data_IF_871874169048
#
_entry.id   IF_871874169048
#
_cell.length_a   1.000
_cell.length_b   1.000
_cell.length_c   1.000
_cell.angle_alpha   90.00
_cell.angle_beta   90.00
_cell.angle_gamma   90.00
#
_symmetry.space_group_name_H-M   'P 1'
#
loop_
_entity.id
_entity.type
_entity.pdbx_description
1 polymer ?
#
# COMPACT_ATOMS: atom_id res chain seq x y z
N UNK A 1 -13.18 -9.45 -0.32
CA UNK A 1 -11.90 -10.60 0.66
C UNK A 1 -10.62 -10.73 0.46
N UNK A 2 -10.08 -11.38 -0.99
CA UNK A 2 -9.49 -11.67 -1.86
C UNK A 2 -8.55 -10.54 -1.94
N UNK A 3 -8.70 -9.50 -2.46
CA UNK A 3 -7.51 -8.16 -2.36
C UNK A 3 -6.80 -8.07 -1.00
N UNK A 4 -7.91 -8.15 0.01
CA UNK A 4 -7.64 -7.78 1.59
C UNK A 4 -6.73 -8.85 2.15
N UNK A 5 -6.66 -10.02 2.08
CA UNK A 5 -5.99 -10.92 2.68
C UNK A 5 -4.64 -10.80 1.43
N UNK A 6 -4.85 -10.77 0.07
CA UNK A 6 -3.35 -10.70 -0.25
C UNK A 6 -2.47 -9.69 0.20
N UNK A 7 -3.24 -8.30 0.24
CA UNK A 7 -2.21 -7.23 0.82
C UNK A 7 -2.37 -7.35 2.49
N UNK A 8 -3.13 -8.33 3.37
CA UNK A 8 -2.42 -8.17 4.78
C UNK A 8 -1.20 -9.42 4.67
N UNK A 9 -0.83 -10.57 3.77
CA UNK A 9 -0.06 -11.39 3.69
C UNK A 9 1.13 -10.66 2.95
N UNK A 10 1.02 -10.06 1.85
CA UNK A 10 2.02 -8.93 1.59
C UNK A 10 2.85 -8.52 2.37
N UNK A 11 2.42 -7.63 3.43
CA UNK A 11 2.71 -7.01 4.15
C UNK A 11 3.41 -7.77 5.55
N UNK A 12 2.72 -9.09 6.15
CA UNK A 12 3.35 -9.89 6.83
C UNK A 12 4.80 -10.58 5.97
N UNK A 13 4.34 -11.33 4.87
CA UNK A 13 5.62 -11.84 4.04
C UNK A 13 7.14 -10.71 3.94
N UNK A 14 6.68 -9.45 3.86
CA UNK A 14 7.28 -8.73 3.57
C UNK A 14 8.31 -7.95 4.64
N UNK A 15 7.92 -8.16 6.16
CA UNK A 15 8.50 -7.83 7.21
C UNK A 15 8.75 -8.92 8.00
N UNK A 16 8.39 -9.93 8.00
CA UNK A 16 8.50 -10.99 8.83
C UNK A 16 8.81 -12.78 8.02
N UNK A 17 9.33 -12.91 6.85
CA UNK A 17 9.61 -13.76 5.70
C UNK A 17 8.21 -14.86 6.11
N UNK A 18 8.66 -16.25 6.30
CA UNK A 18 7.77 -17.13 6.88
C UNK A 18 7.03 -17.11 7.62
N UNK A 19 5.90 -16.84 7.23
CA UNK A 19 4.43 -16.50 8.43
C UNK A 19 3.46 -17.65 8.43
N UNK A 20 2.52 -18.01 9.24
CA UNK A 20 1.45 -18.58 9.54
C UNK A 20 0.41 -18.43 8.52
N UNK A 21 0.20 -19.11 7.74
CA UNK A 21 -0.80 -18.82 6.35
C UNK A 21 -2.37 -19.81 6.50
N UNK A 22 -3.31 -19.13 6.64
CA UNK A 22 -4.58 -19.82 6.50
C UNK A 22 -5.82 -18.86 5.83
N UNK A 23 -6.14 -19.62 5.17
CA UNK A 23 -7.27 -19.15 4.75
C UNK A 23 -8.67 -19.32 4.91
N UNK A 24 -9.00 -20.49 5.75
CA UNK A 24 -10.39 -20.22 6.68
C UNK A 24 -10.58 -19.88 8.31
N UNK A 25 -11.23 -19.94 8.69
CA UNK A 25 -11.22 -19.78 10.26
C UNK A 25 -10.94 -20.63 11.03
N UNK A 26 -10.19 -20.46 11.96
CA UNK A 26 -9.20 -21.34 12.57
C UNK A 26 -9.89 -21.28 14.21
N UNK A 27 -10.17 -22.26 14.74
CA UNK A 27 -10.39 -22.53 15.98
C UNK A 27 -9.34 -22.10 17.31
N UNK A 28 -9.27 -22.08 18.15
CA UNK A 28 -8.20 -21.71 19.53
C UNK A 28 -7.64 -22.71 19.62
N UNK A 29 -7.99 -23.77 19.29
CA UNK A 29 -6.87 -24.84 19.68
C UNK A 29 -6.06 -25.49 18.61
N UNK A 30 -6.60 -25.61 17.07
CA UNK A 30 -6.00 -25.71 16.00
C UNK A 30 -4.40 -24.39 15.97
N UNK A 31 -4.94 -23.23 16.16
CA UNK A 31 -4.49 -22.26 16.03
C UNK A 31 -2.91 -22.39 16.73
N UNK A 32 -3.60 -22.78 17.89
CA UNK A 32 -1.61 -22.95 19.11
C UNK A 32 -0.96 -24.61 18.12
N UNK A 33 -1.28 -25.11 17.23
CA UNK A 33 -0.44 -26.14 16.30
C UNK A 33 -0.20 -25.69 14.99
N UNK A 34 -0.20 -24.58 14.77
CA UNK A 34 0.35 -23.86 13.26
C UNK A 34 1.51 -23.42 12.95
N UNK A 35 2.17 -24.45 12.37
CA UNK A 35 3.12 -23.72 11.92
C UNK A 35 3.82 -22.35 11.09
N UNK A 36 4.82 -21.89 10.89
CA UNK A 36 4.90 -21.10 9.62
C UNK A 36 5.33 -21.65 8.58
N UNK A 37 4.26 -21.70 7.81
CA UNK A 37 4.85 -21.68 5.83
C UNK A 37 5.74 -21.02 5.35
N UNK A 38 6.66 -21.34 4.49
CA UNK A 38 7.69 -20.64 3.80
C UNK A 38 7.29 -20.06 2.85
N UNK A 39 8.29 -18.82 2.97
CA UNK A 39 8.11 -17.46 2.29
C UNK A 39 7.69 -18.13 0.65
N UNK A 40 8.28 -18.72 0.36
CA UNK A 40 8.72 -19.52 -1.37
C UNK A 40 7.15 -19.91 -1.82
N UNK A 41 6.20 -20.27 -0.63
CA UNK A 41 5.19 -21.03 -0.88
C UNK A 41 3.50 -20.43 -1.01
N UNK A 42 3.72 -18.96 0.07
CA UNK A 42 3.46 -17.83 0.09
C UNK A 42 2.82 -16.79 -0.65
N UNK A 43 4.31 -16.44 -1.41
CA UNK A 43 4.45 -15.09 -2.59
C UNK A 43 3.09 -15.87 -3.49
N UNK A 44 3.61 -17.24 -4.20
CA UNK A 44 3.03 -17.17 -5.30
C UNK A 44 1.31 -17.36 -4.84
N UNK A 45 0.58 -17.45 -3.82
CA UNK A 45 -0.83 -16.99 -3.54
C UNK A 45 -0.77 -16.29 -3.52
N UNK A 46 -0.35 -15.11 -2.92
CA UNK A 46 -0.61 -13.66 -2.70
C UNK A 46 -1.08 -12.98 -4.09
N UNK A 47 0.28 -13.65 -5.40
CA UNK A 47 -0.06 -12.81 -6.54
C UNK A 47 -1.04 -13.61 -7.43
N UNK A 48 -1.65 -14.83 -6.78
CA UNK A 48 -3.04 -15.66 -7.38
C UNK A 48 -4.35 -14.65 -7.27
N UNK A 49 -3.79 -14.26 -5.30
CA UNK A 49 -5.01 -13.36 -4.84
C UNK A 49 -4.88 -12.29 -5.99
N UNK A 50 -4.11 -11.67 -5.71
CA UNK A 50 -4.41 -10.09 -6.26
C UNK A 50 -4.67 -10.28 -7.84
N UNK A 51 -4.33 -11.49 -8.82
CA UNK A 51 -5.00 -11.65 -10.19
C UNK A 51 -6.58 -11.63 -10.03
N UNK A 52 -6.85 -12.85 -8.96
CA UNK A 52 -7.85 -12.80 -9.10
C UNK A 52 -9.23 -11.51 -8.63
N UNK A 53 -8.77 -11.00 -7.48
CA UNK A 53 -9.00 -9.75 -7.18
C UNK A 53 -9.08 -8.91 -8.36
N UNK A 54 -8.42 -8.73 -9.36
CA UNK A 54 -8.28 -7.38 -10.09
C UNK A 54 -9.39 -8.01 -11.27
N UNK A 55 -9.25 -9.21 -11.80
CA UNK A 55 -10.31 -9.84 -12.13
C UNK A 55 -11.89 -9.43 -12.09
N UNK A 56 -11.67 -9.74 -10.53
CA UNK A 56 -13.45 -9.41 -9.93
C UNK A 56 -13.70 -7.81 -9.60
N UNK A 57 -12.79 -7.11 -9.42
CA UNK A 57 -13.26 -6.05 -9.32
C UNK A 57 -13.19 -4.81 -10.39
N UNK A 58 -14.00 -4.03 -10.09
CA UNK A 58 -14.31 -2.82 -10.81
C UNK A 58 -13.42 -2.15 -11.31
N UNK A 59 -13.24 -1.31 -12.41
CA UNK A 59 -12.14 -0.51 -12.71
C UNK A 59 -12.70 0.70 -11.96
N UNK A 60 -14.01 1.35 -12.33
CA UNK A 60 -14.04 2.41 -11.32
C UNK A 60 -15.63 2.18 -10.63
N UNK A 61 -15.13 2.94 -9.09
CA UNK A 61 -16.87 3.07 -8.78
C UNK A 61 -16.88 4.39 -8.87
N UNK A 62 -18.17 4.91 -8.61
CA UNK A 62 -19.29 5.81 -8.48
C UNK A 62 -19.86 6.31 -7.03
N UNK A 63 -19.98 7.23 -6.79
CA UNK A 63 -20.89 8.12 -5.64
C UNK A 63 -19.50 7.47 -4.38
N UNK A 64 -20.40 7.40 -3.42
CA UNK A 64 -19.39 7.05 -1.75
C UNK A 64 -18.82 5.36 -1.97
N UNK A 65 -18.85 4.89 -3.02
CA UNK A 65 -18.03 3.94 -3.40
C UNK A 65 -16.55 3.84 -3.87
N UNK A 66 -16.48 5.23 -4.49
CA UNK A 66 -15.41 5.75 -4.98
C UNK A 66 -13.64 5.13 -4.18
N UNK A 67 -14.23 5.34 -2.58
CA UNK A 67 -13.10 4.88 -2.02
C UNK A 67 -12.87 3.68 -1.63
N UNK A 68 -13.33 1.96 -2.27
CA UNK A 68 -13.21 0.84 -2.52
C UNK A 68 -12.18 0.25 -3.21
N UNK A 69 -11.57 -0.65 -3.00
CA UNK A 69 -10.41 -1.11 -4.01
C UNK A 69 -10.97 -1.09 -5.48
N UNK A 70 -9.92 -1.13 -6.25
CA UNK A 70 -10.64 -1.17 -7.98
C UNK A 70 -9.50 -2.08 -8.38
N UNK A 71 -9.89 -3.00 -9.74
CA UNK A 71 -8.74 -3.27 -10.46
C UNK A 71 -7.20 -2.38 -10.45
N UNK A 72 -7.70 -1.32 -10.65
CA UNK A 72 -6.04 -0.48 -10.34
C UNK A 72 -5.12 -0.78 -9.47
N UNK A 73 -5.90 -1.00 -8.21
CA UNK A 73 -5.33 -0.82 -6.42
C UNK A 73 -4.74 -2.73 -6.51
N UNK A 74 -5.48 -3.79 -7.12
CA UNK A 74 -4.60 -5.11 -7.09
C UNK A 74 -3.49 -5.07 -7.90
N UNK A 75 -3.74 -4.17 -9.03
CA UNK A 75 -2.46 -4.30 -10.64
C UNK A 75 -1.06 -3.57 -9.65
N UNK A 76 -1.69 -2.43 -9.04
CA UNK A 76 -0.35 -1.47 -7.97
C UNK A 76 0.11 -2.38 -7.00
N UNK A 77 -0.88 -3.00 -6.19
CA UNK A 77 -0.12 -3.40 -4.86
C UNK A 77 0.46 -4.18 -5.31
N UNK A 78 0.14 -5.52 -6.27
CA UNK A 78 0.82 -6.81 -6.79
C UNK A 78 2.22 -6.31 -7.31
N UNK A 79 2.07 -5.13 -8.36
CA UNK A 79 3.53 -4.62 -8.67
C UNK A 79 4.20 -4.30 -7.93
N UNK A 80 3.94 -3.27 -6.81
CA UNK A 80 4.48 -3.12 -5.25
C UNK A 80 5.39 -4.34 -4.52
N UNK A 81 4.39 -5.52 -4.46
CA UNK A 81 4.75 -6.95 -3.86
C UNK A 81 6.12 -7.02 -4.05
N UNK A 82 5.40 -7.30 -5.56
CA UNK A 82 6.53 -8.13 -6.51
C UNK A 82 7.84 -7.48 -6.85
N UNK A 83 7.78 -6.03 -6.53
CA UNK A 83 9.01 -5.38 -6.36
C UNK A 83 9.83 -5.81 -5.33
N UNK A 84 9.43 -5.65 -4.03
CA UNK A 84 9.50 -6.35 -2.82
C UNK A 84 10.71 -7.50 -2.60
N UNK A 85 10.25 -8.24 -3.36
CA UNK A 85 10.20 -9.84 -3.73
C UNK A 85 11.81 -9.98 -4.63
N UNK A 86 12.13 -9.36 -5.25
CA UNK A 86 12.57 -9.04 -6.84
C UNK A 86 12.30 -9.95 -7.29
N UNK A 87 10.51 -10.34 -7.83
CA UNK A 87 10.11 -10.96 -8.97
C UNK A 87 9.78 -9.75 -10.32
N UNK A 88 10.77 -9.25 -10.76
CA UNK A 88 10.89 -7.88 -11.59
C UNK A 88 10.33 -8.13 -12.58
N UNK A 89 10.50 -9.10 -13.24
CA UNK A 89 8.96 -9.92 -14.63
C UNK A 89 7.43 -9.39 -14.07
N UNK A 90 7.18 -10.05 -13.10
CA UNK A 90 6.01 -10.10 -12.46
C UNK A 90 5.34 -8.22 -12.08
N UNK A 91 6.41 -7.92 -11.36
CA UNK A 91 6.67 -6.34 -10.97
C UNK A 91 5.95 -5.18 -12.11
N UNK A 92 6.74 -5.68 -13.03
CA UNK A 92 6.89 -5.24 -14.42
C UNK A 92 5.28 -5.39 -15.24
N UNK A 93 5.20 -6.70 -15.31
CA UNK A 93 3.66 -6.72 -16.19
C UNK A 93 2.32 -6.65 -15.44
N UNK A 94 2.49 -6.58 -14.03
CA UNK A 94 1.50 -6.04 -13.20
C UNK A 94 1.21 -4.72 -13.00
N UNK A 95 2.45 -3.78 -13.33
CA UNK A 95 2.68 -2.31 -13.40
C UNK A 95 2.32 -1.31 -14.82
N UNK A 96 2.32 -2.76 -16.26
CA UNK A 96 1.85 -2.39 -17.07
C UNK A 96 0.63 -2.12 -17.33
N UNK A 97 0.11 -3.65 -16.71
CA UNK A 97 -1.43 -3.73 -16.90
C UNK A 97 -2.19 -2.45 -16.07
N UNK A 98 -1.80 -1.57 -14.99
CA UNK A 98 -2.07 -0.83 -14.48
C UNK A 98 -2.42 0.35 -15.23
N UNK A 99 -1.14 0.40 -16.05
CA UNK A 99 -1.02 1.93 -16.64
C UNK A 99 -1.76 1.35 -17.90
N UNK A 100 -2.06 0.29 -18.81
CA UNK A 100 -3.15 0.15 -19.96
C UNK A 100 -4.96 0.45 -19.39
N UNK A 101 -5.37 0.21 -18.12
CA UNK A 101 -6.62 0.98 -17.81
C UNK A 101 -6.37 2.34 -18.27
N UNK A 102 -5.68 3.59 -18.29
CA UNK A 102 -5.77 4.62 -18.74
C UNK A 102 -6.24 5.27 -17.46
N UNK A 103 -6.99 4.97 -16.69
CA UNK A 103 -7.28 5.79 -15.41
C UNK A 103 -6.80 6.22 -14.33
N UNK A 104 -5.31 6.42 -15.03
CA UNK A 104 -4.24 7.43 -13.10
C UNK A 104 -3.10 8.16 -14.36
N UNK A 105 -3.17 9.50 -14.06
CA UNK A 105 -2.59 10.67 -14.34
C UNK A 105 -1.36 11.55 -13.57
N UNK A 106 0.00 11.18 -13.98
CA UNK A 106 0.83 12.06 -13.21
C UNK A 106 -0.01 13.34 -12.89
N UNK A 107 0.30 14.08 -11.51
CA UNK A 107 -0.27 15.34 -11.47
C UNK A 107 0.65 16.19 -12.47
N UNK A 108 0.54 17.34 -13.17
CA UNK A 108 1.10 18.44 -13.75
C UNK A 108 2.26 19.18 -12.80
N UNK A 109 1.49 19.71 -11.57
CA UNK A 109 2.46 19.88 -10.34
C UNK A 109 2.58 19.19 -8.80
N UNK A 110 4.03 18.34 -8.99
CA UNK A 110 4.26 17.91 -7.93
C UNK A 110 4.09 18.62 -6.94
N UNK A 111 4.17 20.00 -6.52
CA UNK A 111 4.11 20.90 -4.85
C UNK A 111 2.18 20.84 -4.47
N UNK A 112 2.01 21.04 -6.10
CA UNK A 112 0.42 20.98 -5.19
C UNK A 112 -0.33 20.01 -5.21
N UNK A 113 0.33 18.60 -5.69
CA UNK A 113 -0.09 17.28 -5.00
C UNK A 113 -0.53 17.09 -3.58
N UNK A 114 0.38 17.84 -3.03
CA UNK A 114 0.31 17.46 -1.68
C UNK A 114 -0.92 18.75 -1.58
N UNK A 115 -1.89 19.54 -1.29
CA UNK A 115 -2.19 20.62 -1.36
C UNK A 115 -3.78 19.88 -0.47
N UNK A 116 -4.77 20.42 0.25
CA UNK A 116 -5.80 20.48 0.10
C UNK A 116 -6.63 20.30 -1.08
N UNK A 117 -6.36 21.24 -1.92
CA UNK A 117 -6.99 21.47 -3.19
C UNK A 117 -7.21 20.20 -4.38
N UNK A 118 -6.08 19.40 -4.00
CA UNK A 118 -6.35 18.63 -5.01
C UNK A 118 -5.90 17.03 -4.25
N UNK A 119 -6.96 17.09 -3.04
CA UNK A 119 -6.99 16.02 -2.47
C UNK A 119 -8.11 15.31 -3.47
N UNK A 120 -7.42 13.54 -3.70
CA UNK A 120 -8.07 12.79 -4.68
C UNK A 120 -8.08 12.76 -5.80
N UNK A 121 -6.15 13.34 -6.42
CA UNK A 121 -5.87 13.38 -7.50
C UNK A 121 -6.31 12.15 -8.58
N UNK A 122 -6.25 12.49 -9.97
CA UNK A 122 -5.94 11.24 -10.91
C UNK A 122 -5.17 10.22 -10.86
N UNK A 123 -3.61 10.86 -9.89
CA UNK A 123 -2.52 10.11 -9.45
C UNK A 123 -2.74 9.03 -8.35
N UNK A 124 -3.75 9.41 -7.85
CA UNK A 124 -3.90 8.62 -6.83
C UNK A 124 -4.64 7.32 -6.85
N UNK A 125 -4.15 5.63 -6.93
CA UNK A 125 -4.48 4.55 -7.34
C UNK A 125 -5.68 4.16 -6.13
N UNK A 126 -5.03 4.18 -5.04
CA UNK A 126 -5.65 3.60 -3.87
C UNK A 126 -5.30 4.61 -2.69
N UNK A 127 -6.32 4.77 -1.83
CA UNK A 127 -6.42 5.71 -0.18
C UNK A 127 -6.88 4.99 0.64
N UNK A 128 -6.43 5.38 1.72
CA UNK A 128 -7.30 5.28 3.06
C UNK A 128 -7.69 6.80 3.67
N UNK A 129 -9.12 7.21 2.81
CA UNK A 129 -8.74 8.37 3.35
C UNK A 129 -9.16 8.62 4.94
N UNK A 130 -8.42 9.54 5.28
CA UNK A 130 -8.78 10.61 6.44
C UNK A 130 -9.91 11.70 6.91
N UNK A 131 -10.34 11.90 7.71
CA UNK A 131 -11.50 12.70 7.48
C UNK A 131 -11.53 13.31 9.13
N UNK A 132 -11.43 14.30 9.71
CA UNK A 132 -11.44 15.11 10.76
C UNK A 132 -13.00 15.11 11.60
N UNK A 133 -13.67 15.14 10.35
CA UNK A 133 -15.79 15.49 10.33
C UNK A 133 -15.91 13.96 10.82
N UNK A 134 -15.52 12.59 9.68
CA UNK A 134 -15.90 11.20 10.96
C UNK A 134 -15.21 10.61 11.81
N UNK A 135 -14.02 11.69 12.31
CA UNK A 135 -12.81 11.06 13.69
C UNK A 135 -12.42 9.69 13.09
N UNK A 136 -11.68 10.12 11.18
CA UNK A 136 -10.97 8.90 11.16
C UNK A 136 -9.31 9.78 10.69
N UNK A 137 -8.75 10.41 11.69
CA UNK A 137 -7.16 10.56 11.83
C UNK A 137 -6.42 9.74 12.83
N UNK A 138 -5.04 9.79 11.56
CA UNK A 138 -4.11 9.15 12.39
C UNK A 138 -3.54 9.77 13.88
N UNK A 139 -4.24 10.73 14.40
CA UNK A 139 -4.02 11.83 15.33
C UNK A 139 -2.92 12.37 15.09
N UNK A 140 -2.70 13.27 15.81
CA UNK A 140 -1.27 14.53 15.69
C UNK A 140 0.17 13.76 15.81
N UNK A 141 0.16 12.21 16.06
CA UNK A 141 1.16 11.50 16.21
C UNK A 141 2.45 11.41 15.13
N UNK A 142 1.98 11.23 13.67
CA UNK A 142 2.66 11.33 12.73
C UNK A 142 3.86 12.70 12.71
N UNK A 143 2.60 13.55 12.80
CA UNK A 143 3.24 15.22 12.75
C UNK A 143 3.68 15.51 13.27
N UNK A 144 3.53 15.18 15.27
CA UNK A 144 4.06 15.55 16.02
C UNK A 144 5.50 15.14 16.26
N UNK A 145 5.53 13.74 15.73
CA UNK A 145 6.80 12.56 15.54
C UNK A 145 7.50 13.45 14.82
N UNK A 146 7.33 14.09 13.24
CA UNK A 146 8.48 14.54 12.67
C UNK A 146 8.18 15.61 12.56
N UNK A 147 7.57 17.07 13.22
CA UNK A 147 8.14 18.01 13.50
C UNK A 147 8.73 18.31 14.90
N UNK A 148 10.00 19.18 14.42
CA UNK A 148 11.07 19.71 15.47
C UNK A 148 10.49 20.21 16.67
N UNK A 149 11.56 19.86 17.64
CA UNK A 149 11.09 20.37 19.06
C UNK A 149 10.22 21.18 19.28
N UNK A 150 11.22 23.02 18.42
CA UNK A 150 11.27 23.98 18.59
C UNK A 150 10.14 24.77 18.04
N UNK A 151 9.05 24.57 17.27
CA UNK A 151 7.57 24.57 16.65
C UNK A 151 6.50 23.56 17.63
N UNK A 152 7.31 23.40 18.73
CA UNK A 152 6.12 22.63 19.54
C UNK A 152 6.32 20.87 19.13
N UNK A 153 7.24 20.49 18.06
CA UNK A 153 6.75 18.79 17.86
C UNK A 153 7.44 17.84 19.35
N UNK A 154 7.91 16.25 18.85
CA UNK A 154 8.84 15.49 19.58
C UNK A 154 10.32 15.55 18.62
N UNK A 155 9.89 15.60 17.13
CA UNK A 155 11.21 15.37 16.62
C UNK A 155 12.20 13.95 16.50
N UNK A 156 10.87 12.98 16.82
CA UNK A 156 11.22 11.76 17.02
C UNK A 156 11.89 10.88 15.71
N UNK A 157 11.64 11.83 14.40
CA UNK A 157 12.17 11.12 13.56
C UNK A 157 12.71 12.40 12.46
N UNK A 158 13.85 12.10 12.29
CA UNK A 158 14.71 12.51 11.49
C UNK A 158 15.57 12.48 10.89
N UNK A 159 15.68 12.84 9.34
CA UNK A 159 16.33 12.46 7.66
C UNK A 159 17.57 11.58 8.62
N UNK A 160 18.22 10.99 8.21
CA UNK A 160 19.52 10.28 7.89
C UNK A 160 20.13 10.81 6.90
N UNK A 161 21.83 10.99 7.70
CA UNK A 161 22.69 11.38 6.59
C UNK A 161 22.65 11.02 5.63
N UNK A 162 22.13 9.79 5.26
CA UNK A 162 22.49 8.73 3.70
C UNK A 162 21.27 9.68 3.03
N UNK A 163 20.09 9.83 3.62
CA UNK A 163 19.42 10.72 2.68
C UNK A 163 19.52 12.28 2.81
N UNK A 164 20.12 13.02 3.46
CA UNK A 164 20.69 14.32 3.09
C UNK A 164 21.65 14.29 1.71
N UNK A 165 22.37 13.36 2.12
CA UNK A 165 23.60 13.20 1.13
C UNK A 165 23.18 12.73 -0.42
N UNK A 166 21.75 12.30 -0.36
CA UNK A 166 21.42 11.87 -1.98
C UNK A 166 20.59 13.18 -2.88
N UNK A 167 20.71 14.13 -1.86
CA UNK A 167 20.14 15.01 -2.18
C UNK A 167 21.33 15.71 -3.02
N UNK A 168 20.80 16.61 -4.27
CA UNK A 168 21.89 17.23 -5.00
C UNK A 168 22.21 19.02 -3.91
N UNK A 169 23.01 19.27 -5.21
CA UNK A 169 23.74 20.48 -4.24
C UNK A 169 22.77 22.00 -4.39
N UNK A 170 21.70 21.53 -5.61
CA UNK A 170 20.48 22.42 -6.10
C UNK A 170 19.59 22.26 -5.16
N UNK A 171 19.18 21.22 -4.87
CA UNK A 171 18.35 20.81 -4.33
C UNK A 171 17.60 21.38 -2.53
#
# INVERSE_FOLDING_TARGET
ALFQRASCYARLVTYFGDVVYVTSVVDIEEAFTLGRTPKSEIVPKIYEDYDKAAEGLPEKYTGVSSLRATKGAALALKARFALYMGDWEIAADAAKKCMDLGLYKLHADYAELFLMTTKNSEESIFLLPRSIEYKVTLGNWTVMNEVSRNPGGWGAFAPSWDLLAAYECTD
#
